data_IF_744290839723
#
_entry.id   IF_744290839723
#
_cell.length_a   1.000
_cell.length_b   1.000
_cell.length_c   1.000
_cell.angle_alpha   90.00
_cell.angle_beta   90.00
_cell.angle_gamma   90.00
#
_symmetry.space_group_name_H-M   'P 1'
#
loop_
_entity.id
_entity.type
_entity.pdbx_description
1 polymer ?
#
# COMPACT_ATOMS: atom_id res chain seq x y z
N UNK A 1 24.57 9.51 -28.57
CA UNK A 1 26.22 9.53 -28.50
C UNK A 1 26.44 11.34 -28.85
N UNK A 2 25.56 11.77 -29.45
CA UNK A 2 26.01 13.52 -29.64
C UNK A 2 25.84 14.16 -28.80
N UNK A 3 24.02 13.74 -27.84
CA UNK A 3 23.47 14.72 -26.54
C UNK A 3 24.45 14.89 -25.72
N UNK A 4 25.80 13.87 -25.11
CA UNK A 4 26.26 14.09 -24.32
C UNK A 4 27.25 15.14 -24.77
N UNK A 5 27.57 15.44 -26.00
CA UNK A 5 29.12 16.05 -25.99
C UNK A 5 28.07 17.59 -26.23
N UNK A 6 26.82 17.65 -26.26
CA UNK A 6 25.73 18.81 -26.14
C UNK A 6 25.89 19.50 -24.51
N UNK A 7 25.42 18.14 -23.72
CA UNK A 7 25.53 18.43 -22.62
C UNK A 7 27.02 19.32 -21.79
N UNK A 8 28.35 18.62 -22.16
CA UNK A 8 29.00 18.92 -21.83
C UNK A 8 29.61 20.54 -22.56
N UNK A 9 29.39 20.68 -23.43
CA UNK A 9 29.61 21.90 -23.80
C UNK A 9 28.33 22.87 -23.38
N UNK A 10 27.51 22.94 -22.68
CA UNK A 10 26.37 23.72 -22.17
C UNK A 10 26.41 23.61 -20.64
N UNK A 11 27.53 23.55 -19.51
CA UNK A 11 28.27 23.53 -18.53
C UNK A 11 28.14 24.81 -17.75
N UNK A 12 27.16 25.39 -17.64
CA UNK A 12 28.11 26.71 -16.96
C UNK A 12 29.36 26.83 -15.52
N UNK A 13 30.21 27.94 -16.47
CA UNK A 13 31.44 27.75 -15.57
C UNK A 13 31.93 28.01 -14.34
N UNK A 14 30.53 29.13 -13.93
CA UNK A 14 29.99 29.31 -12.46
C UNK A 14 29.72 28.56 -11.64
N UNK A 15 29.92 27.53 -10.81
CA UNK A 15 29.51 27.38 -9.59
C UNK A 15 28.68 27.62 -8.97
N UNK A 16 27.39 27.05 -9.05
CA UNK A 16 26.24 27.58 -8.42
C UNK A 16 26.14 27.06 -7.13
N UNK A 17 25.88 27.02 -5.72
CA UNK A 17 25.50 26.25 -4.52
C UNK A 17 24.24 25.87 -4.80
N UNK A 18 23.75 24.47 -4.42
CA UNK A 18 22.86 24.01 -4.82
C UNK A 18 21.68 24.81 -3.70
N UNK A 19 20.36 25.14 -4.69
CA UNK A 19 19.51 25.97 -3.85
C UNK A 19 19.19 24.90 -2.55
N UNK A 20 18.97 25.30 -1.34
CA UNK A 20 18.68 24.63 -0.03
C UNK A 20 17.53 24.60 -0.24
N UNK A 21 16.55 23.72 -0.28
CA UNK A 21 15.27 23.27 -0.37
C UNK A 21 14.90 23.87 0.95
N UNK A 22 13.83 24.46 1.18
CA UNK A 22 13.45 24.90 2.93
C UNK A 22 12.32 23.92 3.53
N UNK A 23 12.81 23.26 4.78
CA UNK A 23 12.05 21.86 5.08
C UNK A 23 10.48 21.77 5.52
N UNK A 24 10.13 21.29 4.55
CA UNK A 24 8.42 21.49 4.41
C UNK A 24 7.90 20.04 5.36
N UNK A 25 7.57 20.85 6.84
CA UNK A 25 7.35 19.32 7.21
C UNK A 25 6.81 18.64 6.65
N UNK A 26 6.52 16.94 7.41
CA UNK A 26 6.08 16.49 6.82
C UNK A 26 4.11 16.62 7.16
N UNK A 27 2.99 15.91 6.21
CA UNK A 27 1.89 15.99 6.69
C UNK A 27 1.64 15.43 8.49
N UNK A 28 0.55 15.70 9.39
CA UNK A 28 0.21 14.83 10.24
C UNK A 28 -0.54 13.56 9.64
N UNK A 29 -0.05 12.51 9.75
CA UNK A 29 -0.77 11.34 9.32
C UNK A 29 -1.90 11.06 10.23
N UNK A 30 -1.45 11.20 11.61
CA UNK A 30 -2.46 11.14 12.58
C UNK A 30 -3.11 12.20 13.64
N UNK A 31 -3.59 13.08 12.64
CA UNK A 31 -4.05 14.70 13.27
C UNK A 31 -5.86 14.03 13.05
N UNK A 32 -6.14 13.11 12.42
CA UNK A 32 -7.55 12.20 12.94
C UNK A 32 -7.98 11.79 14.38
N UNK A 33 -6.70 12.07 15.03
CA UNK A 33 -6.64 11.82 16.81
C UNK A 33 -7.20 12.87 17.63
N UNK A 34 -6.38 14.11 16.93
CA UNK A 34 -7.24 15.47 17.50
C UNK A 34 -8.23 15.87 17.12
N UNK A 35 -9.21 15.11 16.73
CA UNK A 35 -10.84 15.30 16.73
C UNK A 35 -11.48 15.75 18.07
N UNK A 36 -12.03 17.20 17.98
CA UNK A 36 -12.54 16.93 19.24
C UNK A 36 -13.98 16.41 19.87
N UNK A 37 -14.39 15.73 18.75
CA UNK A 37 -15.30 15.00 18.46
C UNK A 37 -15.54 13.26 18.94
N UNK A 38 -13.93 12.72 18.77
CA UNK A 38 -13.33 11.89 18.74
C UNK A 38 -14.31 10.89 17.73
N UNK A 39 -14.43 11.58 16.93
CA UNK A 39 -15.42 10.89 15.55
C UNK A 39 -14.14 9.33 14.90
N UNK A 40 -14.91 8.06 14.60
CA UNK A 40 -14.03 7.59 13.51
C UNK A 40 -14.29 7.87 12.09
N UNK A 41 -13.48 7.67 11.27
CA UNK A 41 -13.24 7.66 9.88
C UNK A 41 -13.77 6.19 9.05
N UNK A 42 -14.71 5.89 8.26
CA UNK A 42 -14.94 4.99 7.41
C UNK A 42 -15.05 5.14 5.63
N UNK A 43 -14.59 4.11 5.44
CA UNK A 43 -14.12 4.10 3.75
C UNK A 43 -15.38 3.29 3.28
N UNK A 44 -15.71 4.24 2.29
CA UNK A 44 -16.89 3.44 1.35
C UNK A 44 -16.10 3.29 -0.01
N UNK A 45 -16.65 2.44 -0.89
CA UNK A 45 -16.38 1.99 -2.22
C UNK A 45 -17.91 1.73 -2.73
N UNK A 46 -17.87 2.13 -3.67
CA UNK A 46 -18.88 2.23 -4.93
C UNK A 46 -18.71 2.45 -6.17
N UNK A 47 -18.80 1.10 -6.63
CA UNK A 47 -18.17 0.89 -8.28
C UNK A 47 -16.58 1.41 -8.75
N UNK A 48 -16.48 2.72 -9.54
CA UNK A 48 -15.67 3.21 -9.29
C UNK A 48 -15.04 4.68 -8.14
N UNK A 49 -15.85 4.64 -7.85
CA UNK A 49 -15.87 6.12 -6.29
C UNK A 49 -15.31 5.21 -5.12
N UNK A 50 -14.37 5.83 -4.80
CA UNK A 50 -13.74 5.90 -3.29
C UNK A 50 -13.91 6.74 -2.37
N UNK A 51 -14.62 7.13 -1.35
CA UNK A 51 -15.18 7.76 -0.16
C UNK A 51 -14.45 7.24 1.15
N UNK A 52 -13.74 8.70 1.67
CA UNK A 52 -13.68 8.49 3.40
C UNK A 52 -14.70 9.35 3.98
N UNK A 53 -15.35 8.58 4.79
CA UNK A 53 -16.48 9.60 5.56
C UNK A 53 -15.81 9.91 6.84
N UNK A 54 -16.46 10.44 7.91
CA UNK A 54 -16.96 10.84 9.42
C UNK A 54 -17.92 9.94 9.62
N UNK A 55 -17.59 9.16 10.72
CA UNK A 55 -18.79 8.79 11.30
C UNK A 55 -19.91 9.69 12.83
N UNK A 56 -20.15 10.46 12.67
CA UNK A 56 -21.29 11.37 13.30
C UNK A 56 -22.44 10.62 14.02
N UNK A 57 -22.38 9.67 14.82
CA UNK A 57 -23.15 8.83 15.06
C UNK A 57 -24.46 9.87 15.84
N UNK A 58 -23.59 10.98 16.14
CA UNK A 58 -25.21 12.38 16.91
C UNK A 58 -25.71 12.70 16.04
N UNK A 59 -25.55 13.12 14.45
CA UNK A 59 -26.13 13.35 13.39
C UNK A 59 -26.63 12.93 12.62
N UNK A 60 -26.13 11.82 12.59
CA UNK A 60 -26.70 10.33 11.72
C UNK A 60 -26.41 10.73 10.13
N UNK A 61 -25.60 11.46 10.13
CA UNK A 61 -25.07 12.29 8.65
C UNK A 61 -23.49 11.61 8.48
N UNK A 62 -23.21 11.27 7.46
CA UNK A 62 -21.78 11.27 6.74
C UNK A 62 -21.49 12.24 6.39
N UNK A 63 -20.60 12.75 6.83
CA UNK A 63 -19.42 13.99 6.25
C UNK A 63 -18.33 13.63 5.26
N UNK A 64 -18.17 13.54 4.38
CA UNK A 64 -17.45 13.64 3.07
C UNK A 64 -16.01 14.09 4.07
N UNK A 65 -14.58 13.38 4.11
CA UNK A 65 -13.39 13.87 4.28
C UNK A 65 -12.67 13.87 2.56
N UNK A 66 -12.65 13.07 2.21
CA UNK A 66 -12.00 12.48 0.86
C UNK A 66 -12.95 12.07 -0.12
N UNK A 67 -13.15 12.34 -1.81
CA UNK A 67 -13.78 11.98 -2.43
C UNK A 67 -12.62 11.50 -3.45
N UNK A 68 -12.65 10.49 -4.29
CA UNK A 68 -11.71 10.31 -5.97
C UNK A 68 -12.57 8.79 -6.44
N UNK A 69 -12.32 9.35 -7.87
CA UNK A 69 -13.11 8.57 -8.37
C UNK A 69 -12.19 7.63 -9.55
N UNK A 70 -11.83 6.38 -9.57
CA UNK A 70 -10.76 5.31 -9.98
C UNK A 70 -9.24 5.34 -9.19
N UNK A 71 -9.91 5.58 -7.64
CA UNK A 71 -9.01 5.48 -6.65
C UNK A 71 -8.51 4.13 -6.23
N UNK A 72 -9.15 2.74 -6.40
CA UNK A 72 -8.30 1.90 -6.29
C UNK A 72 -9.09 0.99 -7.99
N UNK A 73 -8.16 -0.37 -8.08
CA UNK A 73 -8.63 -1.28 -9.49
C UNK A 73 -10.00 -2.33 -8.68
N UNK A 74 -9.27 -2.85 -7.22
CA UNK A 74 -9.49 -3.71 -6.72
C UNK A 74 -10.36 -3.56 -5.59
N UNK A 75 -9.71 -3.20 -4.35
CA UNK A 75 -10.61 -2.98 -3.31
C UNK A 75 -9.71 -2.18 -2.34
N UNK A 76 -10.36 -1.71 -1.25
CA UNK A 76 -9.59 -0.93 -0.62
C UNK A 76 -9.17 -1.47 1.12
N UNK A 77 -8.15 -1.26 1.43
CA UNK A 77 -7.85 -1.34 3.30
C UNK A 77 -7.11 -0.36 4.66
N UNK A 78 -7.86 -0.47 5.48
CA UNK A 78 -7.39 0.48 6.34
C UNK A 78 -6.20 -0.48 6.98
N UNK A 79 -4.90 0.20 7.14
CA UNK A 79 -3.93 -0.16 8.46
C UNK A 79 -4.67 -0.52 9.37
N UNK A 80 -3.95 -1.62 10.33
CA UNK A 80 -4.62 -1.95 11.91
C UNK A 80 -4.74 -0.82 12.96
N UNK A 81 -4.23 0.31 12.91
CA UNK A 81 -3.46 1.42 13.60
C UNK A 81 -4.99 2.80 13.07
N UNK A 82 -5.06 2.71 11.34
CA UNK A 82 -5.79 3.63 10.85
C UNK A 82 -5.09 4.75 10.25
N UNK A 83 -3.39 4.42 10.58
CA UNK A 83 -2.36 5.77 10.34
C UNK A 83 -3.07 6.05 8.60
N UNK A 84 -3.38 4.71 7.91
CA UNK A 84 -2.16 4.12 6.67
C UNK A 84 -3.98 3.59 5.49
N UNK A 85 -4.26 4.25 4.39
CA UNK A 85 -4.73 3.22 3.64
C UNK A 85 -4.17 2.99 2.27
N UNK A 86 -4.48 1.84 2.34
CA UNK A 86 -4.22 0.79 0.55
C UNK A 86 -4.86 0.67 0.07
N UNK A 87 -4.42 0.90 -1.36
CA UNK A 87 -5.35 0.48 -2.65
C UNK A 87 -4.66 -0.58 -3.26
N UNK A 88 -4.94 -1.31 -3.86
CA UNK A 88 -4.68 -2.36 -4.54
C UNK A 88 -4.94 -2.11 -6.41
N UNK A 89 -3.84 -1.90 -7.03
CA UNK A 89 -4.01 -1.73 -8.34
C UNK A 89 -3.15 -2.89 -9.33
N UNK A 90 -3.56 -2.79 -10.59
CA UNK A 90 -2.84 -4.32 -11.44
C UNK A 90 -0.79 -4.01 -11.13
N UNK A 91 -0.39 -2.84 -11.32
CA UNK A 91 0.66 -2.36 -11.21
C UNK A 91 1.27 -2.43 -9.69
N UNK A 92 0.75 -2.45 -8.67
CA UNK A 92 0.50 -3.15 -7.44
C UNK A 92 0.03 -2.20 -6.19
N UNK A 93 0.77 -2.03 -4.91
CA UNK A 93 -0.12 -1.64 -4.25
C UNK A 93 0.73 -0.28 -3.58
N UNK A 94 -0.29 0.43 -3.52
CA UNK A 94 0.29 1.98 -3.20
C UNK A 94 -0.27 2.20 -1.98
N UNK A 95 0.25 3.18 -0.57
CA UNK A 95 -0.28 3.36 0.73
C UNK A 95 -0.24 5.22 0.29
N UNK A 96 -1.59 5.27 1.30
CA UNK A 96 -1.71 6.88 1.41
C UNK A 96 -1.99 7.04 2.73
N UNK A 97 -2.14 8.19 3.32
CA UNK A 97 -2.21 8.91 4.42
C UNK A 97 -2.16 10.37 4.59
N UNK A 98 -2.83 10.77 5.22
CA UNK A 98 -2.41 12.55 5.56
C UNK A 98 -4.26 12.81 6.28
N UNK A 99 -4.35 14.13 6.89
CA UNK A 99 -5.31 14.32 7.66
C UNK A 99 -6.75 14.83 6.73
N UNK A 100 -6.43 15.11 5.29
CA UNK A 100 -7.59 15.78 4.59
C UNK A 100 -7.43 15.42 3.50
N UNK A 101 -6.33 15.52 3.05
CA UNK A 101 -5.46 15.34 1.38
C UNK A 101 -5.04 14.41 0.96
N UNK A 102 -5.21 12.97 2.01
CA UNK A 102 -5.03 11.97 1.58
C UNK A 102 -4.03 11.89 0.55
N UNK A 103 -2.76 12.13 0.35
CA UNK A 103 -1.29 12.02 -0.43
C UNK A 103 -1.01 10.63 -0.61
N UNK A 104 -0.90 10.39 -1.34
CA UNK A 104 0.57 8.89 -1.71
C UNK A 104 1.47 9.18 -0.95
N UNK A 105 2.05 8.29 0.16
CA UNK A 105 3.03 7.89 0.48
C UNK A 105 4.00 7.38 0.00
N UNK A 106 3.75 6.04 -0.62
CA UNK A 106 4.54 4.90 -0.68
C UNK A 106 3.76 4.17 -2.06
N UNK A 107 4.70 3.32 -3.12
CA UNK A 107 3.85 2.63 -4.28
C UNK A 107 4.98 1.61 -4.00
N UNK A 108 4.05 0.34 -4.00
CA UNK A 108 4.99 -1.28 -3.61
C UNK A 108 5.01 -1.63 -5.21
N UNK A 109 6.00 -2.01 -6.05
CA UNK A 109 5.25 -2.33 -7.39
C UNK A 109 5.92 -3.66 -7.17
N UNK A 110 4.30 -4.70 -7.56
CA UNK A 110 4.40 -5.82 -7.27
C UNK A 110 3.40 -6.10 -8.69
N UNK A 111 3.25 -6.46 -9.32
CA UNK A 111 2.48 -6.82 -10.52
C UNK A 111 0.97 -7.77 -10.21
N UNK A 112 0.42 -7.84 -10.31
CA UNK A 112 -1.45 -8.67 -10.05
C UNK A 112 -1.43 -9.09 -8.70
N UNK A 113 -1.34 -7.82 -7.36
CA UNK A 113 -1.69 -8.23 -6.24
C UNK A 113 -2.62 -8.65 -6.21
N UNK A 114 -3.06 -9.99 -5.29
CA UNK A 114 -4.68 -9.82 -5.16
C UNK A 114 -4.77 -10.02 -3.92
N UNK A 115 -3.82 -9.90 -2.63
CA UNK A 115 -3.97 -9.56 -1.64
C UNK A 115 -3.24 -8.67 -0.75
N UNK A 116 -3.39 -7.71 0.35
CA UNK A 116 -1.99 -7.11 0.96
C UNK A 116 -2.88 -7.79 2.66
N UNK A 117 -1.59 -7.15 3.63
CA UNK A 117 -1.63 -7.54 4.96
C UNK A 117 -0.41 -6.58 5.44
N UNK A 118 -1.16 -6.01 6.57
CA UNK A 118 -0.39 -5.28 7.33
C UNK A 118 -0.03 -5.83 8.66
N UNK A 119 1.75 -6.19 8.79
CA UNK A 119 2.13 -5.80 10.20
C UNK A 119 1.31 -4.96 11.38
N UNK A 120 0.98 -5.93 12.71
CA UNK A 120 0.12 -5.08 13.45
C UNK A 120 0.81 -3.55 14.17
N UNK A 121 1.80 -3.51 13.92
CA UNK A 121 2.96 -2.31 14.52
C UNK A 121 2.87 -1.21 12.86
N UNK A 122 1.92 -1.81 11.81
CA UNK A 122 2.34 -0.85 10.58
C UNK A 122 4.09 -0.75 9.68
N UNK A 123 4.42 -1.00 11.01
CA UNK A 123 6.36 -1.69 10.18
C UNK A 123 6.47 -2.01 8.59
N UNK A 124 5.43 -3.05 8.46
CA UNK A 124 5.82 -3.89 6.96
C UNK A 124 4.30 -4.33 6.59
N UNK A 125 4.41 -4.04 5.17
CA UNK A 125 3.37 -4.62 4.15
C UNK A 125 3.63 -5.89 3.74
N UNK A 126 3.00 -7.00 3.80
CA UNK A 126 2.83 -7.95 3.01
C UNK A 126 1.93 -7.74 1.77
N UNK A 127 2.46 -8.31 0.36
CA UNK A 127 1.88 -8.58 -0.84
C UNK A 127 1.40 -10.25 -1.39
N UNK A 128 0.74 -10.26 -1.58
CA UNK A 128 0.78 -12.01 -2.43
C UNK A 128 -0.18 -11.64 -3.63
N UNK A 129 0.76 -12.20 -4.81
CA UNK A 129 0.07 -12.57 -6.04
C UNK A 129 0.36 -14.12 -6.18
N UNK A 130 -0.72 -14.50 -7.15
CA UNK A 130 -0.72 -15.82 -7.79
C UNK A 130 -1.04 -16.16 -9.34
N UNK A 131 -0.33 -16.24 -9.76
CA UNK A 131 -0.46 -16.26 -11.33
C UNK A 131 -0.64 -17.46 -11.93
N UNK A 132 -1.84 -17.60 -12.04
CA UNK A 132 -2.34 -18.50 -13.33
C UNK A 132 -1.52 -19.03 -14.62
N UNK A 133 -1.00 -20.35 -14.53
CA UNK A 133 -0.20 -21.08 -15.80
C UNK A 133 -0.67 -20.36 -17.02
N UNK A 134 -0.04 -19.77 -18.07
CA UNK A 134 -0.80 -19.82 -19.25
C UNK A 134 -1.14 -21.46 -20.05
N UNK A 135 -0.07 -22.09 -19.34
CA UNK A 135 0.14 -23.90 -19.87
C UNK A 135 -0.22 -24.30 -19.13
N UNK A 136 -1.71 -25.69 -19.27
CA UNK A 136 -2.28 -26.59 -18.20
C UNK A 136 -1.05 -27.88 -17.31
N UNK A 137 0.22 -27.34 -18.02
CA UNK A 137 1.18 -28.34 -17.43
C UNK A 137 2.20 -27.63 -16.32
N UNK A 138 2.42 -26.29 -15.91
CA UNK A 138 2.86 -25.51 -15.02
C UNK A 138 2.53 -24.89 -14.05
N UNK A 139 2.73 -25.28 -12.93
CA UNK A 139 2.16 -25.28 -11.75
C UNK A 139 2.11 -23.56 -11.18
N UNK A 140 0.92 -23.33 -10.33
CA UNK A 140 0.60 -21.75 -10.05
C UNK A 140 1.99 -21.10 -9.04
N UNK A 141 2.15 -20.00 -9.79
CA UNK A 141 3.35 -19.40 -9.78
C UNK A 141 3.22 -18.81 -8.32
N UNK A 142 3.24 -18.62 -7.08
CA UNK A 142 2.74 -17.89 -5.94
C UNK A 142 4.09 -16.92 -5.46
N UNK A 143 3.84 -15.72 -5.55
CA UNK A 143 4.98 -14.29 -5.14
C UNK A 143 4.67 -13.36 -3.90
N UNK A 144 5.36 -13.93 -3.24
CA UNK A 144 5.09 -12.90 -1.50
C UNK A 144 6.12 -11.57 -1.66
N UNK A 145 6.01 -11.05 -1.72
CA UNK A 145 6.68 -9.78 -0.85
C UNK A 145 6.63 -8.97 0.25
N UNK A 146 7.22 -9.14 0.90
CA UNK A 146 7.37 -8.44 2.21
C UNK A 146 8.53 -6.53 2.41
N UNK A 147 7.69 -5.97 2.21
CA UNK A 147 8.30 -4.31 2.23
C UNK A 147 7.83 -4.03 3.57
N UNK A 148 8.84 -2.77 3.88
CA UNK A 148 8.70 -1.95 4.86
C UNK A 148 7.90 -0.80 4.49
N UNK A 149 7.06 -0.07 5.25
CA UNK A 149 5.86 0.37 4.89
C UNK A 149 6.28 2.26 4.68
N UNK A 150 7.91 2.13 5.91
CA UNK A 150 7.63 3.78 5.59
C UNK A 150 9.01 3.70 4.44
N UNK A 151 9.65 2.99 4.07
CA UNK A 151 10.49 3.36 2.58
C UNK A 151 9.91 2.49 1.42
N UNK A 152 9.33 1.71 1.94
CA UNK A 152 9.11 1.50 0.12
C UNK A 152 9.57 0.09 -0.19
N UNK A 153 11.17 -0.17 0.72
CA UNK A 153 11.61 -1.27 0.21
C UNK A 153 11.59 -2.48 0.30
N UNK A 154 11.86 -3.41 -0.71
CA UNK A 154 11.80 -4.98 -0.41
C UNK A 154 12.64 -5.18 0.58
N UNK A 155 11.82 -6.09 1.86
CA UNK A 155 12.81 -6.22 2.71
C UNK A 155 12.86 -8.04 2.79
N UNK A 156 11.99 -8.75 1.92
CA UNK A 156 12.21 -10.49 1.91
C UNK A 156 11.59 -10.44 0.32
N UNK A 157 11.78 -11.38 -0.34
CA UNK A 157 10.64 -12.03 -1.23
C UNK A 157 10.59 -13.30 -1.72
N UNK A 158 9.61 -13.74 -1.21
CA UNK A 158 9.51 -15.69 -1.37
C UNK A 158 8.66 -15.66 -2.97
N UNK A 159 9.23 -16.78 -3.43
CA UNK A 159 8.71 -17.18 -5.07
C UNK A 159 8.44 -19.05 -4.95
N UNK A 160 7.88 -19.13 -5.37
CA UNK A 160 7.24 -20.84 -5.25
C UNK A 160 6.27 -21.30 -5.70
N UNK A 161 6.54 -22.48 -6.53
CA UNK A 161 4.90 -22.98 -7.09
C UNK A 161 4.05 -23.11 -5.32
N UNK A 162 2.68 -23.12 -5.78
CA UNK A 162 1.35 -22.93 -4.24
C UNK A 162 1.72 -23.97 -3.61
N UNK A 163 1.76 -25.66 -4.33
CA UNK A 163 2.35 -26.09 -3.56
C UNK A 163 3.46 -26.08 -2.83
N UNK A 164 4.62 -25.76 -2.66
CA UNK A 164 5.49 -25.49 -1.99
C UNK A 164 5.18 -24.46 -0.58
N UNK A 165 3.80 -23.91 -0.74
CA UNK A 165 3.56 -22.98 0.13
C UNK A 165 2.21 -23.56 0.97
N UNK A 166 1.62 -25.06 0.41
CA UNK A 166 0.60 -25.97 1.17
C UNK A 166 1.11 -26.71 2.22
N UNK A 167 1.28 -26.21 3.38
CA UNK A 167 1.76 -27.19 4.34
C UNK A 167 0.39 -27.65 4.49
N UNK A 168 0.29 -29.05 4.55
CA UNK A 168 -0.62 -29.68 4.61
C UNK A 168 -2.28 -30.00 3.80
N UNK A 169 -1.82 -31.12 2.48
CA UNK A 169 -3.12 -31.76 2.23
C UNK A 169 -3.75 -31.21 1.15
N UNK A 170 -3.85 -31.63 0.27
CA UNK A 170 -4.29 -31.25 -1.24
C UNK A 170 -6.07 -30.79 -0.56
N UNK A 171 -6.20 -29.33 -0.92
CA UNK A 171 -7.57 -28.40 -0.93
C UNK A 171 -6.91 -27.08 -0.85
N UNK A 172 -6.58 -26.19 -1.99
CA UNK A 172 -6.50 -25.07 -1.84
C UNK A 172 -5.41 -24.49 -0.91
N UNK A 173 -4.63 -23.03 -1.34
CA UNK A 173 -4.11 -22.24 -0.36
C UNK A 173 -5.38 -22.20 0.58
N UNK A 174 -4.90 -22.65 2.11
CA UNK A 174 -5.80 -22.37 3.23
C UNK A 174 -5.63 -21.28 3.65
N UNK A 175 -6.69 -20.51 4.11
CA UNK A 175 -7.06 -18.88 5.04
C UNK A 175 -5.80 -19.44 6.04
N UNK A 176 -5.66 -20.33 6.06
CA UNK A 176 -4.62 -20.69 7.91
C UNK A 176 -3.04 -20.42 7.37
N UNK A 177 -2.36 -20.00 6.19
CA UNK A 177 -1.19 -18.97 5.76
C UNK A 177 -1.41 -17.64 6.19
N UNK A 178 -2.04 -17.36 5.77
CA UNK A 178 -2.38 -15.21 6.54
C UNK A 178 -2.37 -15.66 7.56
N UNK A 179 -3.60 -16.76 8.16
CA UNK A 179 -4.09 -16.51 9.40
C UNK A 179 -3.13 -17.11 10.61
N UNK A 180 -2.10 -17.81 10.14
CA UNK A 180 -0.81 -18.10 10.73
C UNK A 180 0.26 -16.89 10.60
N UNK A 181 0.48 -16.15 9.13
CA UNK A 181 0.86 -15.42 9.58
C UNK A 181 0.48 -14.15 10.45
N UNK A 182 -1.01 -14.28 10.51
CA UNK A 182 -1.53 -12.87 11.53
C UNK A 182 -1.66 -13.09 12.82
N UNK A 183 -1.21 -14.95 12.77
CA UNK A 183 -1.41 -15.23 14.78
C UNK A 183 0.62 -15.34 15.03
N UNK A 184 1.68 -15.87 14.10
CA UNK A 184 2.75 -15.41 13.95
C UNK A 184 3.25 -14.19 14.56
N UNK A 185 2.46 -13.03 13.70
CA UNK A 185 3.05 -11.66 13.91
C UNK A 185 2.45 -10.91 15.24
N UNK A 186 1.45 -11.75 16.06
CA UNK A 186 0.44 -11.16 16.84
C UNK A 186 1.39 -11.22 18.27
N UNK A 187 2.16 -12.35 17.55
CA UNK A 187 2.73 -13.33 19.50
C UNK A 187 4.43 -12.70 19.52
N UNK A 188 4.85 -11.97 18.63
CA UNK A 188 6.01 -11.42 18.47
C UNK A 188 6.33 -9.73 19.14
#
# INVERSE_FOLDING_TARGET
>A
MFDEIEKFMTVPDEWAPPESKPYTPGENLQHWLTDEKARDQFVIRAGSDTEVLWNDARQLKADPVYKRNFWTESYVQWSPLGTYLATVHRQGAAVWGGASTFNRLMRYAHPQVKLIDFSPGEKYLVTYSSHEPSNPRDTHKVVLNIFDVRTGKIMRDFKGSADDFAIGGSGGFCWSLVACFQMGWREG
#
